data_IF_995150291668
#
_entry.id   IF_995150291668
#
_cell.length_a   1.000
_cell.length_b   1.000
_cell.length_c   1.000
_cell.angle_alpha   90.00
_cell.angle_beta   90.00
_cell.angle_gamma   90.00
#
_symmetry.space_group_name_H-M   'P 1'
#
loop_
_entity.id
_entity.type
_entity.pdbx_description
1 polymer ?
#
# COMPACT_ATOMS: atom_id res chain seq x y z
N UNK A 1 10.12 -11.61 -6.96
CA UNK A 1 11.24 -10.62 -6.48
C UNK A 1 10.67 -10.20 -5.39
N UNK A 2 11.61 -10.08 -4.55
CA UNK A 2 11.19 -9.65 -2.49
C UNK A 2 10.68 -8.16 -3.11
N UNK A 3 9.67 -8.18 -1.60
CA UNK A 3 9.15 -6.66 -1.54
C UNK A 3 9.96 -4.87 -1.22
N UNK A 4 11.03 -6.08 -0.58
CA UNK A 4 11.91 -5.25 -0.30
C UNK A 4 12.27 -4.41 -1.66
N UNK A 5 13.01 -5.35 -2.07
CA UNK A 5 14.02 -4.80 -2.86
C UNK A 5 13.71 -3.71 -4.25
N UNK A 6 11.67 -4.29 -4.52
CA UNK A 6 10.94 -3.21 -4.83
C UNK A 6 10.23 -1.89 -4.65
N UNK A 7 10.19 -1.95 -3.59
CA UNK A 7 9.66 -0.93 -2.36
C UNK A 7 10.70 -0.21 -1.53
N UNK A 8 11.42 -0.45 -1.86
CA UNK A 8 12.72 -0.05 -0.30
C UNK A 8 12.38 1.32 -0.09
N UNK A 9 12.18 2.06 -1.11
CA UNK A 9 11.85 3.90 -1.24
C UNK A 9 10.85 4.04 0.35
N UNK A 10 9.44 3.48 -1.18
CA UNK A 10 8.35 3.80 -0.25
C UNK A 10 8.14 2.69 1.47
N UNK A 11 8.69 1.43 1.40
CA UNK A 11 9.06 0.68 2.74
C UNK A 11 9.65 1.85 3.62
N UNK A 12 10.94 2.14 3.30
CA UNK A 12 11.50 3.72 3.94
C UNK A 12 10.38 4.37 4.56
N UNK A 13 9.97 5.01 3.86
CA UNK A 13 8.49 6.39 4.20
C UNK A 13 7.70 5.93 5.00
N UNK A 14 6.81 4.52 4.67
CA UNK A 14 5.85 4.43 5.78
C UNK A 14 6.48 3.90 7.18
N UNK A 15 7.69 3.29 7.16
CA UNK A 15 8.26 3.19 8.60
C UNK A 15 8.76 4.42 9.79
N UNK A 16 9.29 5.60 8.84
CA UNK A 16 9.34 7.14 9.21
C UNK A 16 8.27 7.64 9.98
N UNK A 17 7.42 7.26 9.22
CA UNK A 17 5.82 7.86 10.32
C UNK A 17 5.67 6.76 11.21
N UNK A 18 5.99 5.56 11.63
CA UNK A 18 5.39 5.52 12.54
C UNK A 18 6.85 5.45 13.80
N UNK A 19 6.99 5.71 15.23
CA UNK A 19 7.76 5.80 16.20
C UNK A 19 8.43 4.19 15.82
N UNK A 20 9.92 4.04 16.61
CA UNK A 20 10.35 2.70 16.48
C UNK A 20 10.12 2.06 17.95
N UNK A 21 8.83 2.16 18.42
CA UNK A 21 8.34 1.33 19.54
C UNK A 21 7.08 0.53 18.94
N UNK A 22 6.42 1.40 17.56
CA UNK A 22 5.50 0.92 17.25
C UNK A 22 5.76 1.06 15.32
N UNK A 23 6.68 -0.17 15.10
CA UNK A 23 6.80 -0.49 13.99
C UNK A 23 5.82 -1.59 13.14
N UNK A 24 5.10 -2.44 14.22
CA UNK A 24 4.41 -3.24 14.61
C UNK A 24 2.88 -3.00 13.47
N UNK A 25 2.55 -1.09 13.72
CA UNK A 25 1.28 -0.52 13.16
C UNK A 25 1.59 -0.58 11.57
N UNK A 26 3.30 -0.83 10.94
CA UNK A 26 3.21 -0.46 9.60
C UNK A 26 2.60 -1.92 8.99
N UNK A 27 2.25 -2.62 9.41
CA UNK A 27 2.11 -3.89 8.74
C UNK A 27 1.01 -3.88 7.30
N UNK A 28 -0.04 -2.80 8.46
CA UNK A 28 -1.24 -2.87 7.25
C UNK A 28 -0.54 -1.96 5.80
N UNK A 29 0.15 -1.03 6.19
CA UNK A 29 0.52 -0.11 5.02
C UNK A 29 1.33 -0.93 3.37
N UNK A 30 2.25 -1.96 4.72
CA UNK A 30 3.31 -2.62 4.06
C UNK A 30 2.22 -3.64 3.06
N UNK A 31 1.31 -4.35 3.51
CA UNK A 31 0.45 -4.81 2.89
C UNK A 31 -0.78 -4.49 1.95
N UNK A 32 -0.45 -3.26 1.74
CA UNK A 32 -1.28 -2.33 0.69
C UNK A 32 -0.25 -2.34 -0.43
N UNK A 33 1.17 -1.99 -0.23
CA UNK A 33 1.73 -1.73 -1.14
C UNK A 33 2.29 -3.00 -1.59
N UNK A 34 1.89 -4.28 -1.22
CA UNK A 34 2.16 -5.68 -1.73
C UNK A 34 0.96 -5.99 -2.20
N UNK A 35 -0.24 -5.56 -2.22
CA UNK A 35 -1.47 -5.73 -2.76
C UNK A 35 -1.85 -4.91 -3.72
N UNK A 36 -0.77 -3.92 -4.13
CA UNK A 36 -0.89 -2.80 -5.17
C UNK A 36 -0.68 -3.30 -6.59
N UNK A 37 0.68 -4.03 -6.60
CA UNK A 37 1.06 -5.21 -7.84
C UNK A 37 0.29 -6.21 -8.33
N UNK A 38 0.13 -6.90 -7.49
CA UNK A 38 -0.15 -8.70 -7.62
C UNK A 38 -1.87 -8.34 -7.49
N UNK A 39 -2.70 -7.07 -6.81
CA UNK A 39 -3.97 -7.44 -6.23
C UNK A 39 -4.16 -8.14 -5.55
N UNK A 40 -3.37 -9.40 -4.57
CA UNK A 40 -3.56 -10.55 -3.97
C UNK A 40 -2.11 -10.09 -2.94
N UNK A 41 -2.12 -9.95 -2.15
CA UNK A 41 -0.67 -10.80 -0.65
C UNK A 41 -0.50 -12.16 -0.89
N UNK A 42 1.24 -12.18 -1.20
CA UNK A 42 1.46 -13.84 -1.38
C UNK A 42 2.28 -14.01 0.16
N UNK A 43 2.48 -15.33 0.17
CA UNK A 43 3.25 -15.28 1.65
C UNK A 43 4.24 -14.77 1.59
N UNK A 44 5.31 -14.71 0.21
CA UNK A 44 6.80 -14.32 0.23
C UNK A 44 6.80 -12.88 0.83
N UNK A 45 4.96 -12.23 0.39
CA UNK A 45 5.43 -10.71 0.79
C UNK A 45 4.92 -11.10 2.53
N UNK A 46 4.36 -11.61 2.88
CA UNK A 46 4.24 -11.27 4.73
C UNK A 46 5.37 -11.60 5.21
N UNK A 47 6.29 -12.77 4.70
CA UNK A 47 7.87 -13.07 5.26
C UNK A 47 8.50 -11.85 5.07
N UNK A 48 8.63 -11.29 4.13
CA UNK A 48 9.05 -9.82 3.77
C UNK A 48 8.62 -8.81 4.67
N UNK A 49 7.40 -8.38 4.79
CA UNK A 49 7.20 -7.46 5.71
C UNK A 49 7.63 -7.78 7.05
N UNK A 50 7.73 -9.78 7.63
CA UNK A 50 7.95 -10.09 8.78
C UNK A 50 9.64 -9.66 8.90
N UNK A 51 10.25 -9.49 7.90
CA UNK A 51 12.11 -9.47 7.89
C UNK A 51 11.89 -7.51 8.24
N UNK A 52 11.46 -7.45 7.78
CA UNK A 52 10.94 -5.98 7.59
C UNK A 52 11.09 -4.76 8.82
N UNK A 53 10.05 -5.48 9.73
CA UNK A 53 9.81 -5.31 10.64
C UNK A 53 10.23 -5.84 12.01
N UNK A 54 11.24 -6.63 11.78
CA UNK A 54 11.44 -7.49 12.87
C UNK A 54 10.72 -8.22 13.42
N UNK A 55 10.17 -9.17 13.13
CA UNK A 55 9.22 -9.59 13.80
C UNK A 55 8.60 -10.60 13.24
N UNK A 56 7.79 -11.81 14.34
CA UNK A 56 7.28 -13.28 13.43
C UNK A 56 6.13 -13.00 12.28
N UNK A 57 6.56 -14.54 11.47
CA UNK A 57 5.39 -14.30 10.47
C UNK A 57 4.05 -14.59 11.05
N UNK A 58 3.98 -14.96 12.62
CA UNK A 58 2.64 -15.62 13.20
C UNK A 58 2.55 -13.78 13.56
N UNK A 59 3.01 -12.78 13.89
CA UNK A 59 2.45 -11.27 14.55
C UNK A 59 2.02 -11.18 13.32
N UNK A 60 2.89 -10.99 12.11
CA UNK A 60 2.13 -9.95 11.09
C UNK A 60 0.79 -10.96 10.87
N UNK A 61 0.54 -12.05 10.88
CA UNK A 61 -0.48 -13.15 10.39
C UNK A 61 -1.75 -12.73 11.27
N UNK A 62 -1.07 -12.59 12.46
CA UNK A 62 -2.57 -12.41 13.80
C UNK A 62 -2.61 -10.69 13.98
N UNK A 63 -1.95 -9.61 13.22
CA UNK A 63 -2.24 -8.45 13.16
C UNK A 63 -2.70 -8.53 11.68
N UNK A 64 -2.91 -8.94 10.78
CA UNK A 64 -3.90 -9.06 9.25
C UNK A 64 -4.93 -9.55 10.31
N UNK A 65 -5.10 -10.37 10.63
CA UNK A 65 -6.61 -11.36 11.22
C UNK A 65 -7.06 -10.22 11.86
N UNK A 66 -6.29 -9.28 13.29
CA UNK A 66 -6.76 -8.90 13.75
C UNK A 66 -7.79 -7.16 13.22
N UNK A 67 -6.76 -6.59 12.51
CA UNK A 67 -7.14 -5.44 11.63
C UNK A 67 -8.43 -6.01 10.43
N UNK A 68 -8.29 -7.10 9.91
CA UNK A 68 -9.14 -7.94 8.95
C UNK A 68 -10.66 -7.90 9.70
N UNK A 69 -10.63 -8.49 10.65
CA UNK A 69 -11.47 -9.14 11.45
C UNK A 69 -12.49 -7.37 12.04
N UNK A 70 -12.19 -6.85 11.64
CA UNK A 70 -12.40 -4.96 12.24
C UNK A 70 -13.11 -4.39 11.09
N UNK A 71 -12.78 -5.45 9.49
CA UNK A 71 -13.70 -5.21 8.21
C UNK A 71 -14.62 -5.69 7.85
N UNK A 72 -15.17 -6.47 8.78
CA UNK A 72 -16.68 -7.63 8.34
C UNK A 72 -17.82 -6.26 8.77
N UNK A 73 -17.68 -5.09 7.72
CA UNK A 73 -18.77 -4.47 7.26
C UNK A 73 -18.74 -4.50 5.94
N UNK A 74 -18.94 -5.68 4.92
CA UNK A 74 -19.39 -5.68 3.63
C UNK A 74 -19.12 -4.38 2.63
N UNK A 75 -18.44 -4.03 2.41
CA UNK A 75 -17.96 -2.82 1.83
C UNK A 75 -16.86 -1.85 0.97
N UNK A 76 -15.96 -2.73 0.98
CA UNK A 76 -14.12 -1.64 0.96
C UNK A 76 -13.98 -2.82 -0.28
N UNK A 77 -14.37 -1.92 -1.65
CA UNK A 77 -13.85 -2.36 -2.43
C UNK A 77 -12.73 -1.08 -2.20
N UNK A 78 -11.45 -1.71 -2.57
CA UNK A 78 -10.33 -0.61 -2.65
C UNK A 78 -10.41 0.18 -4.33
N UNK A 79 -10.68 1.35 -3.64
CA UNK A 79 -10.88 2.39 -5.02
C UNK A 79 -9.94 2.61 -5.96
N UNK A 80 -9.95 1.98 -6.88
CA UNK A 80 -8.84 2.00 -7.98
C UNK A 80 -8.42 3.15 -7.71
N UNK A 81 -7.11 4.11 -7.22
CA UNK A 81 -7.29 5.13 -7.37
C UNK A 81 -6.87 5.53 -8.91
N UNK A 82 -8.47 5.97 -9.38
CA UNK A 82 -8.12 6.62 -10.41
C UNK A 82 -6.87 7.23 -10.97
N UNK A 83 -6.40 6.44 -11.58
CA UNK A 83 -4.96 6.96 -12.52
C UNK A 83 -5.55 7.07 -13.89
N UNK A 84 -6.87 7.88 -14.07
CA UNK A 84 -7.33 8.42 -15.25
C UNK A 84 -6.85 9.88 -14.91
N UNK A 85 -5.47 9.75 -15.69
CA UNK A 85 -4.37 11.08 -15.71
C UNK A 85 -5.93 12.09 -16.79
N UNK A 86 -6.58 12.77 -16.30
CA UNK A 86 -7.12 13.83 -16.76
C UNK A 86 -6.21 14.13 -18.09
N UNK A 87 -6.72 13.92 -19.27
CA UNK A 87 -5.78 14.58 -20.45
C UNK A 87 -6.32 15.82 -20.62
N UNK A 88 -4.99 16.75 -20.32
CA UNK A 88 -5.04 17.82 -20.75
C UNK A 88 -5.52 18.14 -21.85
N UNK A 89 -6.65 18.62 -22.44
CA UNK A 89 -6.51 19.19 -23.66
C UNK A 89 -5.87 20.55 -23.73
N UNK A 90 -5.33 20.62 -24.66
CA UNK A 90 -4.53 21.77 -25.24
C UNK A 90 -5.76 22.31 -25.45
N UNK A 91 -5.33 23.92 -24.80
CA UNK A 91 -6.26 25.39 -24.75
C UNK A 91 -6.15 25.45 -26.16
N UNK A 92 -7.74 25.23 -26.98
CA UNK A 92 -7.73 26.07 -28.46
C UNK A 92 -7.29 27.65 -27.87
N UNK A 93 -6.65 27.69 -28.43
CA UNK A 93 -6.15 29.41 -28.68
C UNK A 93 -6.66 29.65 -29.79
N UNK A 94 -7.60 30.81 -30.02
CA UNK A 94 -8.26 30.87 -31.89
C UNK A 94 -9.50 31.48 -31.55
N UNK A 95 -10.14 32.54 -31.64
CA UNK A 95 -9.19 33.68 -32.46
C UNK A 95 -10.08 35.02 -32.72
N UNK A 96 -9.44 36.08 -32.70
CA UNK A 96 -10.49 37.28 -32.78
C UNK A 96 -11.14 37.18 -33.86
N UNK A 97 -11.95 38.69 -34.07
CA UNK A 97 -12.76 39.34 -35.40
C UNK A 97 -13.89 39.07 -35.11
N UNK A 98 -14.95 40.27 -35.16
CA UNK A 98 -15.89 40.48 -36.09
C UNK A 98 -16.83 41.53 -35.07
#
# INVERSE_FOLDING_TARGET
MSLDKKYSKEIKQILAKYPPEHKRSAVMPLLYLAQREEGYVNKDALKDIARILDITETDVASIVGFYTLYHDKKGWQIPDAGLHRPALRPARRGGVHG
#
